data_IF_858746102276
#
_entry.id   IF_858746102276
#
_cell.length_a   1.000
_cell.length_b   1.000
_cell.length_c   1.000
_cell.angle_alpha   90.00
_cell.angle_beta   90.00
_cell.angle_gamma   90.00
#
_symmetry.space_group_name_H-M   'P 1'
#
loop_
_entity.id
_entity.type
_entity.pdbx_description
1 polymer ?
#
# COMPACT_ATOMS: atom_id res chain seq x y z
N UNK A 1 -5.39 -4.10 36.35
CA UNK A 1 -5.18 -5.57 36.38
C UNK A 1 -3.56 -5.41 36.53
N UNK A 2 -3.26 -6.37 37.63
CA UNK A 2 -1.44 -6.41 37.87
C UNK A 2 -0.42 -6.95 36.59
N UNK A 3 0.67 -7.19 36.30
CA UNK A 3 1.35 -7.24 35.67
C UNK A 3 1.19 -8.87 35.88
N UNK A 4 1.51 -9.37 37.21
CA UNK A 4 1.58 -10.75 37.76
C UNK A 4 0.59 -11.89 36.91
N UNK A 5 -0.74 -10.90 36.24
CA UNK A 5 -1.58 -11.83 35.23
C UNK A 5 -1.53 -11.70 33.92
N UNK A 6 -0.74 -11.16 33.46
CA UNK A 6 -0.15 -10.59 32.39
C UNK A 6 1.12 -12.07 32.04
N UNK A 7 1.88 -12.12 33.02
CA UNK A 7 2.83 -12.87 33.01
C UNK A 7 2.43 -13.95 32.70
N UNK A 8 1.71 -14.50 34.25
CA UNK A 8 0.87 -16.12 34.31
C UNK A 8 0.62 -16.68 32.83
N UNK A 9 -0.84 -15.22 32.30
CA UNK A 9 -0.84 -15.81 30.93
C UNK A 9 -0.22 -15.98 29.90
N UNK A 10 0.71 -15.19 29.62
CA UNK A 10 2.00 -15.36 28.92
C UNK A 10 2.71 -16.50 28.91
N UNK A 11 3.37 -17.17 30.21
CA UNK A 11 4.14 -18.24 30.33
C UNK A 11 3.13 -19.39 29.87
N UNK A 12 1.40 -19.32 30.37
CA UNK A 12 0.88 -20.47 30.01
C UNK A 12 0.76 -20.69 28.65
N UNK A 13 0.55 -19.30 27.64
CA UNK A 13 0.70 -19.38 26.33
C UNK A 13 1.55 -20.26 26.09
N UNK A 14 3.01 -19.93 26.03
CA UNK A 14 4.32 -20.53 26.19
C UNK A 14 4.57 -22.05 25.93
N UNK A 15 3.53 -22.24 27.23
CA UNK A 15 3.30 -24.03 27.35
C UNK A 15 2.97 -24.24 26.59
N UNK A 16 1.77 -24.12 26.07
CA UNK A 16 0.71 -24.44 25.01
C UNK A 16 1.26 -24.58 24.29
N UNK A 17 1.71 -23.38 23.63
CA UNK A 17 2.96 -23.82 22.38
C UNK A 17 3.98 -25.02 22.09
N UNK A 18 4.57 -24.96 23.00
CA UNK A 18 5.76 -25.94 23.31
C UNK A 18 4.88 -27.06 23.65
N UNK A 19 3.86 -27.28 24.06
CA UNK A 19 3.12 -28.63 24.01
C UNK A 19 2.20 -28.98 22.87
N UNK A 20 1.81 -27.84 21.90
CA UNK A 20 1.36 -28.24 20.30
C UNK A 20 2.86 -28.50 20.03
N UNK A 21 3.46 -27.70 19.95
CA UNK A 21 4.54 -27.81 18.97
C UNK A 21 5.46 -29.81 19.44
N UNK A 22 5.63 -29.81 21.23
CA UNK A 22 5.26 -31.85 20.94
C UNK A 22 4.93 -32.72 20.35
N UNK A 23 3.42 -32.26 20.60
CA UNK A 23 2.48 -33.53 20.11
C UNK A 23 2.42 -33.62 18.62
N UNK A 24 2.97 -32.32 18.25
CA UNK A 24 3.05 -32.72 16.45
C UNK A 24 4.67 -33.03 16.16
N UNK A 25 4.02 -34.45 15.92
CA UNK A 25 5.16 -35.26 15.05
C UNK A 25 5.66 -34.89 13.73
N UNK A 26 6.64 -34.73 12.80
CA UNK A 26 7.25 -34.47 11.37
C UNK A 26 6.13 -34.41 10.46
N UNK A 27 5.17 -35.27 10.43
CA UNK A 27 4.50 -35.33 9.03
C UNK A 27 3.11 -34.68 9.34
N UNK A 28 2.69 -34.28 11.04
CA UNK A 28 1.54 -32.82 11.07
C UNK A 28 2.11 -31.52 11.19
N UNK A 29 3.51 -31.55 11.43
CA UNK A 29 4.10 -30.43 11.33
C UNK A 29 4.28 -29.81 9.91
N UNK A 30 5.09 -30.64 8.88
CA UNK A 30 4.86 -30.09 7.56
C UNK A 30 3.18 -29.61 7.28
N UNK A 31 2.35 -29.84 7.71
CA UNK A 31 1.18 -29.76 7.15
C UNK A 31 0.66 -27.91 7.75
N UNK A 32 0.78 -28.29 9.25
CA UNK A 32 0.32 -26.90 10.21
C UNK A 32 1.65 -25.87 9.58
N UNK A 33 3.21 -26.07 9.31
CA UNK A 33 3.92 -25.25 9.13
C UNK A 33 3.38 -24.49 7.63
N UNK A 34 2.66 -25.66 7.01
CA UNK A 34 1.97 -24.86 5.57
C UNK A 34 0.66 -24.31 5.46
N UNK A 35 -0.01 -24.52 6.32
CA UNK A 35 -1.39 -24.11 7.30
C UNK A 35 -1.08 -22.26 7.99
N UNK A 36 0.41 -22.52 7.97
CA UNK A 36 0.58 -20.95 9.49
C UNK A 36 1.06 -20.26 8.67
N UNK A 37 2.06 -20.57 7.70
CA UNK A 37 2.58 -19.99 6.87
C UNK A 37 1.76 -19.22 5.77
N UNK A 38 0.09 -20.05 5.63
CA UNK A 38 -0.37 -19.34 4.24
C UNK A 38 -1.55 -18.45 5.58
N UNK A 39 -1.89 -18.60 6.80
CA UNK A 39 -2.78 -17.88 7.78
C UNK A 39 -1.67 -16.27 7.79
N UNK A 40 -0.16 -16.95 8.07
CA UNK A 40 0.81 -15.75 8.10
C UNK A 40 0.71 -14.86 7.21
N UNK A 41 0.62 -15.22 5.75
CA UNK A 41 0.70 -14.43 4.71
C UNK A 41 -0.77 -13.56 4.69
N UNK A 42 -1.95 -14.34 4.98
CA UNK A 42 -3.28 -13.61 4.90
C UNK A 42 -2.86 -12.23 5.82
N UNK A 43 -2.76 -12.75 7.49
CA UNK A 43 -2.14 -11.44 8.36
C UNK A 43 -1.51 -10.66 7.79
N UNK A 44 -0.60 -11.24 6.95
CA UNK A 44 0.47 -9.90 6.70
C UNK A 44 -0.05 -8.90 5.87
N UNK A 45 -0.67 -9.57 4.71
CA UNK A 45 -1.64 -9.00 3.75
C UNK A 45 -2.58 -7.72 4.45
N UNK A 46 -3.61 -8.42 5.15
CA UNK A 46 -4.01 -7.25 6.17
C UNK A 46 -4.17 -6.61 6.75
N UNK A 47 -2.73 -6.79 7.45
CA UNK A 47 -2.41 -5.61 8.01
C UNK A 47 -1.25 -4.47 7.18
N UNK A 48 -0.70 -4.81 6.09
CA UNK A 48 -0.20 -4.07 5.11
C UNK A 48 -1.33 -2.96 4.19
N UNK A 49 -2.70 -4.12 4.00
CA UNK A 49 -3.66 -3.63 3.66
C UNK A 49 -4.26 -1.95 3.98
N UNK A 50 -4.09 -2.57 5.95
CA UNK A 50 -4.68 -1.32 7.00
C UNK A 50 -3.56 0.00 6.75
N UNK A 51 -2.92 -0.35 6.94
CA UNK A 51 -0.97 0.15 6.83
C UNK A 51 -1.54 1.18 5.73
N UNK A 52 -1.59 0.36 4.62
CA UNK A 52 -1.75 1.22 3.24
C UNK A 52 -2.74 1.63 2.79
N UNK A 53 -4.18 1.46 3.82
CA UNK A 53 -5.36 2.01 3.55
C UNK A 53 -4.81 3.57 4.42
N UNK A 54 -3.99 3.76 5.75
CA UNK A 54 -3.73 4.75 5.75
C UNK A 54 -2.85 6.06 4.94
N UNK A 55 -1.73 5.11 4.32
CA UNK A 55 -1.40 5.56 2.97
C UNK A 55 -1.57 5.92 1.63
N UNK A 56 -2.32 4.73 1.06
CA UNK A 56 -3.41 5.25 0.02
C UNK A 56 -4.40 6.75 0.21
N UNK A 57 -4.89 7.30 1.40
CA UNK A 57 -5.14 8.06 1.85
C UNK A 57 -4.64 9.35 1.27
N UNK A 58 -3.72 9.47 1.88
CA UNK A 58 -2.75 10.49 1.45
C UNK A 58 -1.81 10.54 0.65
N UNK A 59 -1.71 9.58 -0.57
CA UNK A 59 -1.07 9.54 -1.83
C UNK A 59 -1.85 10.02 -3.12
N UNK A 60 -3.13 9.33 -2.64
CA UNK A 60 -4.57 9.57 -3.49
C UNK A 60 -4.49 11.25 -3.39
N UNK A 61 -4.44 12.18 -2.44
CA UNK A 61 -4.68 13.44 -2.18
C UNK A 61 -3.34 14.06 -2.94
N UNK A 62 -2.25 13.35 -2.56
CA UNK A 62 -1.12 13.72 -3.16
C UNK A 62 -1.32 13.85 -5.04
N UNK A 63 -1.48 12.38 -5.55
CA UNK A 63 -1.54 12.42 -6.58
C UNK A 63 -2.97 12.63 -7.47
N UNK A 64 -4.07 13.48 -6.91
CA UNK A 64 -5.13 14.36 -7.18
C UNK A 64 -4.46 15.85 -7.63
N UNK A 65 -3.48 16.20 -6.58
CA UNK A 65 -2.68 17.58 -6.59
C UNK A 65 -2.20 17.20 -7.84
N UNK A 66 -1.03 17.03 -8.21
CA UNK A 66 -0.06 16.05 -9.12
C UNK A 66 -0.41 16.39 -10.24
N UNK A 67 -1.76 15.51 -10.53
CA UNK A 67 -3.01 15.48 -11.66
C UNK A 67 -3.20 17.02 -12.17
N UNK A 68 -3.68 17.65 -11.10
CA UNK A 68 -4.55 18.96 -11.35
C UNK A 68 -3.71 19.97 -11.46
N UNK A 69 -2.28 20.03 -10.82
CA UNK A 69 -0.90 20.94 -11.10
C UNK A 69 -0.73 20.79 -12.59
N UNK A 70 -0.68 19.56 -13.37
CA UNK A 70 -0.11 18.86 -15.03
C UNK A 70 -1.59 19.58 -15.76
N UNK A 71 -2.78 19.23 -15.32
CA UNK A 71 -3.67 20.14 -15.99
C UNK A 71 -3.77 21.58 -15.94
N UNK A 72 -3.31 22.28 -15.26
CA UNK A 72 -3.38 23.79 -14.96
C UNK A 72 -1.74 24.40 -15.37
N UNK A 73 -1.11 23.49 -15.39
CA UNK A 73 0.41 24.15 -16.25
C UNK A 73 -0.02 24.21 -17.63
N UNK A 74 -1.48 22.92 -18.48
CA UNK A 74 -1.11 22.56 -19.94
C UNK A 74 -2.08 23.71 -20.36
N UNK A 75 -3.40 24.00 -19.22
CA UNK A 75 -4.19 24.99 -19.53
C UNK A 75 -3.72 26.44 -19.65
N UNK A 76 -2.66 26.25 -18.67
CA UNK A 76 -1.85 28.27 -18.78
C UNK A 76 -1.14 28.44 -19.52
N UNK A 77 -0.50 27.34 -20.13
CA UNK A 77 0.01 27.59 -21.59
C UNK A 77 -0.40 27.01 -22.95
N UNK A 78 -1.84 26.88 -23.02
CA UNK A 78 -2.86 26.58 -24.09
C UNK A 78 -3.41 28.12 -23.94
N UNK A 79 -2.82 29.24 -24.52
CA UNK A 79 -3.79 30.58 -25.19
C UNK A 79 -4.91 30.02 -25.60
N UNK A 80 -6.34 29.37 -25.56
CA UNK A 80 -7.59 29.44 -26.24
C UNK A 80 -8.21 30.31 -26.44
N UNK A 81 -7.69 31.03 -27.65
CA UNK A 81 -8.46 31.49 -28.65
C UNK A 81 -9.47 30.50 -29.09
N UNK A 82 -10.66 30.76 -29.34
CA UNK A 82 -11.86 30.24 -29.27
C UNK A 82 -11.53 28.98 -30.70
N UNK A 83 -12.13 27.56 -29.60
CA UNK A 83 -12.39 26.20 -30.12
C UNK A 83 -11.33 25.73 -31.42
N UNK A 84 -9.70 26.27 -31.34
CA UNK A 84 -8.97 26.35 -32.05
C UNK A 84 -7.44 26.13 -31.45
N UNK A 85 -6.73 24.85 -31.39
CA UNK A 85 -5.57 24.88 -30.64
C UNK A 85 -4.58 24.79 -31.58
N UNK A 86 -4.23 26.19 -31.94
CA UNK A 86 -2.88 26.24 -32.58
C UNK A 86 -1.37 26.33 -31.33
N UNK A 87 -0.62 25.18 -32.09
CA UNK A 87 0.45 24.91 -31.34
C UNK A 87 1.36 26.10 -31.49
N UNK A 88 2.35 26.17 -30.80
CA UNK A 88 3.45 28.01 -30.69
C UNK A 88 4.33 27.60 -32.02
N UNK A 89 4.66 26.57 -32.58
CA UNK A 89 5.28 25.66 -33.58
C UNK A 89 5.00 26.70 -35.07
N UNK A 90 3.28 27.02 -35.27
CA UNK A 90 2.66 27.61 -35.89
C UNK A 90 2.82 29.28 -36.22
N UNK A 91 3.22 29.82 -35.27
CA UNK A 91 2.99 31.46 -34.93
C UNK A 91 4.68 31.87 -35.66
N UNK A 92 5.61 30.90 -36.05
CA UNK A 92 6.70 31.81 -36.59
C UNK A 92 6.70 31.91 -37.98
N UNK A 93 7.37 32.85 -38.54
CA UNK A 93 7.04 33.68 -39.91
C UNK A 93 8.35 33.20 -40.95
N UNK A 94 7.42 32.22 -41.61
CA UNK A 94 8.12 31.37 -42.60
C UNK A 94 9.37 32.18 -43.31
N UNK A 95 10.58 31.56 -43.22
CA UNK A 95 11.78 32.15 -43.79
C UNK A 95 11.51 32.59 -44.93
N UNK A 96 11.65 33.26 -45.85
CA UNK A 96 11.87 33.18 -47.22
C UNK A 96 13.24 32.78 -47.75
N UNK A 97 12.41 31.70 -49.18
CA UNK A 97 13.63 31.59 -49.53
C UNK A 97 14.18 31.74 -51.10
#
# INVERSE_FOLDING_TARGET
MGVDKLFSIFVAAICVVMLVRLALGDARRARLDRAFLQAWARVRRQGLLIWHWRSRRRSAAEAHQVAQDVINRVRHRVEKEGNVITPEVFKEPRKPH
#
